data_IF_544401046064
#
_entry.id   IF_544401046064
#
_cell.length_a   1.000
_cell.length_b   1.000
_cell.length_c   1.000
_cell.angle_alpha   90.00
_cell.angle_beta   90.00
_cell.angle_gamma   90.00
#
_symmetry.space_group_name_H-M   'P 1'
#
loop_
_entity.id
_entity.type
_entity.pdbx_description
1 polymer ?
#
# COMPACT_ATOMS: atom_id res chain seq x y z
N UNK A 1 24.96 -19.04 33.43
CA UNK A 1 23.57 -19.08 32.96
C UNK A 1 23.11 -17.53 33.07
N UNK A 2 23.23 -17.20 31.64
CA UNK A 2 22.85 -15.60 31.35
C UNK A 2 21.95 -15.35 31.13
N UNK A 3 21.22 -14.81 31.76
CA UNK A 3 19.70 -13.96 31.34
C UNK A 3 19.64 -12.96 30.56
N UNK A 4 19.92 -13.04 29.52
CA UNK A 4 19.14 -11.98 28.36
C UNK A 4 18.35 -11.39 28.57
N UNK A 5 17.99 -10.18 29.48
CA UNK A 5 16.88 -9.46 29.38
C UNK A 5 17.17 -8.87 28.09
N UNK A 6 16.32 -9.28 26.96
CA UNK A 6 15.84 -9.00 25.44
C UNK A 6 15.35 -7.54 26.10
N UNK A 7 16.05 -6.44 26.54
CA UNK A 7 15.18 -4.81 26.42
C UNK A 7 14.87 -4.78 25.15
N UNK A 8 13.67 -4.62 24.77
CA UNK A 8 13.42 -4.21 23.29
C UNK A 8 13.90 -2.74 22.98
N UNK A 9 14.72 -2.71 22.25
CA UNK A 9 15.34 -1.93 21.80
C UNK A 9 14.30 -0.81 21.32
N UNK A 10 13.30 0.05 21.80
CA UNK A 10 13.10 0.92 21.67
C UNK A 10 13.70 2.08 20.65
N UNK A 11 13.30 1.76 19.37
CA UNK A 11 13.65 2.53 18.28
C UNK A 11 12.11 3.40 18.13
N UNK A 12 11.67 4.32 19.23
CA UNK A 12 10.97 5.41 18.91
C UNK A 12 10.86 5.73 17.73
N UNK A 13 10.38 5.83 16.56
CA UNK A 13 10.07 6.90 15.39
C UNK A 13 11.14 7.33 15.00
N UNK A 14 12.23 6.44 13.74
CA UNK A 14 13.19 7.27 13.00
C UNK A 14 12.14 8.00 12.16
N UNK A 15 12.24 9.78 12.86
CA UNK A 15 11.83 11.01 12.13
C UNK A 15 12.84 11.02 11.71
N UNK A 16 13.02 10.26 10.13
CA UNK A 16 13.90 10.54 9.58
C UNK A 16 13.51 9.77 8.50
N UNK A 17 13.46 10.72 7.22
CA UNK A 17 13.30 10.48 5.68
C UNK A 17 12.45 9.37 5.98
N UNK A 18 11.41 9.41 4.75
CA UNK A 18 11.05 8.49 3.81
C UNK A 18 11.59 7.47 3.29
N UNK A 19 11.38 6.34 3.74
CA UNK A 19 12.44 5.12 2.84
C UNK A 19 12.75 5.65 1.26
N UNK A 20 11.84 6.05 0.44
CA UNK A 20 11.43 6.60 -1.00
C UNK A 20 10.92 8.05 -0.87
N UNK A 21 11.51 8.49 -2.20
CA UNK A 21 10.90 9.56 -2.21
C UNK A 21 9.83 9.73 -3.06
N UNK A 22 8.61 9.41 -3.38
CA UNK A 22 7.55 9.11 -4.43
C UNK A 22 7.76 9.96 -5.77
N UNK A 23 7.88 11.39 -5.51
CA UNK A 23 8.12 12.33 -6.22
C UNK A 23 9.50 12.07 -7.11
N UNK A 24 10.09 11.52 -6.52
CA UNK A 24 11.35 11.31 -7.72
C UNK A 24 11.30 9.54 -8.56
N UNK A 25 10.30 8.99 -8.17
CA UNK A 25 10.13 8.16 -8.57
C UNK A 25 9.57 8.43 -10.51
N UNK A 26 9.89 7.10 -11.12
CA UNK A 26 9.04 7.43 -13.10
C UNK A 26 7.71 6.74 -12.74
N UNK A 27 7.12 6.97 -13.45
CA UNK A 27 5.30 6.62 -13.18
C UNK A 27 5.56 4.90 -13.06
N UNK A 28 6.24 4.21 -13.79
CA UNK A 28 7.09 2.72 -13.70
C UNK A 28 7.67 2.47 -12.45
N UNK A 29 8.25 3.31 -11.84
CA UNK A 29 8.91 3.14 -10.48
C UNK A 29 7.79 3.13 -9.38
N UNK A 30 6.32 3.81 -9.46
CA UNK A 30 5.61 3.83 -8.35
C UNK A 30 4.65 2.52 -9.09
N UNK A 31 4.58 2.44 -10.11
CA UNK A 31 3.88 1.07 -10.11
C UNK A 31 4.20 -0.37 -9.71
N UNK A 32 5.60 -0.45 -10.03
CA UNK A 32 6.11 -1.58 -9.55
C UNK A 32 6.82 -1.75 -8.23
N UNK A 33 6.74 -0.31 -7.30
CA UNK A 33 7.02 -0.47 -6.25
C UNK A 33 5.23 -0.97 -5.32
N UNK A 34 4.49 -0.18 -5.37
CA UNK A 34 3.05 -0.85 -5.61
C UNK A 34 2.37 -1.92 -5.55
N UNK A 35 3.36 -2.73 -6.50
CA UNK A 35 2.51 -3.99 -6.95
C UNK A 35 3.42 -5.31 -6.38
N UNK A 36 4.94 -4.38 -5.52
CA UNK A 36 5.67 -5.50 -4.78
C UNK A 36 5.45 -5.39 -3.57
N UNK A 37 4.56 -3.69 -2.76
CA UNK A 37 4.23 -3.64 -1.46
C UNK A 37 3.21 -4.14 -1.34
N UNK A 38 2.21 -4.57 -1.93
CA UNK A 38 0.52 -5.13 -2.10
C UNK A 38 0.99 -6.78 -2.04
N UNK A 39 2.27 -7.38 -2.94
CA UNK A 39 2.82 -8.91 -2.29
C UNK A 39 3.10 -9.01 -1.00
N UNK A 40 3.82 -8.00 -0.57
CA UNK A 40 4.20 -8.26 0.78
C UNK A 40 3.07 -8.33 1.75
N UNK A 41 2.34 -7.07 1.95
CA UNK A 41 1.50 -7.16 2.03
C UNK A 41 0.25 -8.33 2.30
N UNK A 42 0.26 -9.16 1.14
CA UNK A 42 -0.32 -10.23 1.22
C UNK A 42 0.43 -11.37 1.76
N UNK A 43 1.72 -11.79 1.88
CA UNK A 43 2.67 -12.36 2.47
C UNK A 43 2.54 -12.38 3.94
N UNK A 44 2.13 -10.93 4.77
CA UNK A 44 2.08 -10.46 6.28
C UNK A 44 0.53 -10.76 6.61
N UNK A 45 -0.18 -10.61 5.67
CA UNK A 45 -1.74 -10.86 5.87
C UNK A 45 -1.72 -12.40 6.08
N UNK A 46 -1.43 -13.60 5.51
CA UNK A 46 -1.70 -14.93 5.09
C UNK A 46 -0.12 -15.65 6.64
N UNK A 47 0.58 -14.44 6.87
CA UNK A 47 1.57 -14.89 8.44
C UNK A 47 0.79 -14.67 9.21
N UNK A 48 0.00 -13.54 9.60
CA UNK A 48 -1.36 -13.26 10.60
C UNK A 48 -2.07 -13.85 10.94
N UNK A 49 -2.61 -14.74 9.72
CA UNK A 49 -3.59 -15.69 10.34
C UNK A 49 -3.32 -17.12 11.08
N UNK A 50 -1.53 -17.82 10.70
CA UNK A 50 -1.51 -18.30 12.17
C UNK A 50 -1.66 -17.88 13.63
N UNK A 51 -2.24 -18.37 14.36
CA UNK A 51 -2.40 -18.72 15.87
C UNK A 51 -1.21 -18.04 16.51
N UNK A 52 -0.28 -18.41 15.93
CA UNK A 52 0.92 -17.82 16.81
C UNK A 52 1.30 -16.52 16.91
N UNK A 53 0.52 -15.95 15.46
CA UNK A 53 0.55 -14.61 15.18
C UNK A 53 -0.96 -14.02 15.84
N UNK A 54 -1.31 -14.65 15.78
CA UNK A 54 -3.12 -14.04 16.32
C UNK A 54 -3.66 -14.47 17.79
N UNK A 55 -3.29 -14.14 18.48
CA UNK A 55 -4.03 -15.36 19.81
C UNK A 55 -5.10 -14.65 20.27
N UNK A 56 -6.19 -14.83 19.71
CA UNK A 56 -7.66 -14.27 20.51
C UNK A 56 -7.37 -12.64 20.36
N UNK A 57 -8.23 -12.14 21.65
CA UNK A 57 -7.54 -10.56 21.56
C UNK A 57 -6.57 -9.49 21.84
N UNK A 58 -5.68 -10.04 22.20
CA UNK A 58 -3.94 -10.10 22.91
C UNK A 58 -3.26 -9.95 21.66
N UNK A 59 -2.37 -9.51 20.52
CA UNK A 59 -1.27 -9.32 19.99
C UNK A 59 -0.25 -10.01 20.69
N UNK A 60 0.80 -11.33 20.50
CA UNK A 60 1.97 -11.65 21.14
C UNK A 60 2.90 -10.50 20.40
N UNK A 61 4.03 -10.40 20.75
CA UNK A 61 5.19 -9.84 20.56
C UNK A 61 5.45 -9.60 19.10
N UNK A 62 5.65 -11.10 18.02
CA UNK A 62 6.13 -11.24 16.85
C UNK A 62 4.51 -11.20 16.45
N UNK A 63 3.26 -11.03 16.35
CA UNK A 63 2.11 -10.60 15.88
C UNK A 63 2.16 -8.71 15.95
N UNK A 64 2.57 -8.57 16.89
CA UNK A 64 2.51 -6.97 16.87
C UNK A 64 3.65 -6.21 16.00
N UNK A 65 4.56 -6.89 15.92
CA UNK A 65 5.55 -6.54 14.76
C UNK A 65 5.37 -6.48 13.27
N UNK A 66 4.04 -7.72 13.06
CA UNK A 66 3.78 -7.90 11.57
C UNK A 66 2.79 -6.95 11.50
N UNK A 67 2.09 -6.51 12.81
CA UNK A 67 0.50 -6.12 12.63
C UNK A 67 1.46 -4.06 12.16
N UNK A 68 2.62 -4.03 12.78
CA UNK A 68 2.98 -2.26 12.09
C UNK A 68 4.10 -2.53 11.24
N UNK A 69 4.56 -3.40 10.76
CA UNK A 69 5.16 -3.30 9.46
C UNK A 69 3.67 -3.46 8.27
N UNK A 70 2.79 -4.12 8.39
CA UNK A 70 1.41 -4.07 7.63
C UNK A 70 1.19 -2.52 7.19
N UNK A 71 0.53 -2.29 8.62
CA UNK A 71 0.58 -0.61 8.62
C UNK A 71 1.61 -0.05 8.13
N UNK A 72 2.62 0.13 8.40
CA UNK A 72 3.67 0.94 7.40
C UNK A 72 3.57 0.76 5.91
N UNK A 73 3.56 -0.60 5.20
CA UNK A 73 3.79 -1.03 3.97
C UNK A 73 2.58 -0.55 3.52
N UNK A 74 1.01 -0.21 4.23
CA UNK A 74 0.29 0.44 3.55
C UNK A 74 0.15 1.73 3.38
N UNK A 75 0.84 2.33 4.31
CA UNK A 75 0.98 4.32 4.45
C UNK A 75 2.10 4.34 3.54
N UNK A 76 2.76 3.42 2.88
CA UNK A 76 3.39 3.55 1.82
C UNK A 76 2.97 3.11 0.79
N UNK A 77 2.09 2.52 0.31
CA UNK A 77 1.36 2.25 -0.87
C UNK A 77 -0.17 3.54 -0.82
N UNK A 78 -0.28 4.13 0.25
CA UNK A 78 -1.03 5.40 -0.20
C UNK A 78 -0.53 6.38 -0.72
N UNK A 79 0.80 6.90 -0.08
CA UNK A 79 1.50 7.77 -0.88
C UNK A 79 1.74 7.99 -1.95
N UNK A 80 2.26 6.41 -2.27
CA UNK A 80 2.43 5.61 -3.79
C UNK A 80 1.23 6.55 -4.71
N UNK A 81 0.16 6.07 -4.46
CA UNK A 81 -1.17 5.91 -5.42
C UNK A 81 -1.43 7.58 -4.87
N UNK A 82 -1.43 8.06 -4.22
CA UNK A 82 -1.55 9.87 -3.99
C UNK A 82 -0.76 10.29 -5.11
N UNK A 83 0.37 9.92 -4.90
CA UNK A 83 1.74 10.69 -5.89
C UNK A 83 1.14 10.21 -7.58
N UNK A 84 0.95 8.85 -8.14
CA UNK A 84 0.28 8.66 -9.02
C UNK A 84 -0.58 9.28 -9.47
N UNK A 85 -1.70 9.95 -8.73
CA UNK A 85 -3.11 10.12 -9.67
C UNK A 85 -2.64 11.27 -9.70
N UNK A 86 -1.88 12.23 -8.88
CA UNK A 86 -1.70 13.73 -9.12
C UNK A 86 -1.13 13.55 -10.72
N UNK A 87 -0.27 13.10 -11.45
CA UNK A 87 0.58 13.03 -12.32
C UNK A 87 -0.53 13.43 -13.60
N UNK A 88 -0.15 13.68 -14.63
CA UNK A 88 -0.74 13.52 -15.77
C UNK A 88 -0.24 12.64 -16.73
N UNK A 89 -0.72 11.77 -16.93
CA UNK A 89 -0.16 10.98 -17.97
C UNK A 89 0.65 11.79 -19.23
N UNK A 90 2.11 10.93 -19.46
CA UNK A 90 3.18 11.50 -20.37
C UNK A 90 2.47 10.48 -21.47
N UNK A 91 2.78 9.23 -21.69
CA UNK A 91 2.59 8.40 -22.14
C UNK A 91 1.29 7.32 -21.95
N UNK A 92 1.04 6.69 -23.39
CA UNK A 92 -0.27 5.27 -22.95
C UNK A 92 0.18 4.23 -22.00
N UNK A 93 1.15 4.31 -22.06
CA UNK A 93 2.01 3.01 -20.62
C UNK A 93 1.50 3.47 -19.21
N UNK A 94 1.72 5.48 -19.60
CA UNK A 94 1.54 6.03 -18.15
C UNK A 94 -0.16 5.62 -17.51
N UNK A 95 -0.87 6.20 -18.52
CA UNK A 95 -2.24 5.80 -18.72
C UNK A 95 -2.77 4.74 -18.34
N UNK A 96 -2.56 3.51 -18.55
CA UNK A 96 -2.50 2.48 -18.05
C UNK A 96 -2.39 2.39 -16.78
N UNK A 97 -0.91 2.39 -16.46
CA UNK A 97 -0.43 2.35 -14.73
C UNK A 97 -1.56 3.07 -14.12
N UNK A 98 -1.94 4.60 -14.78
CA UNK A 98 -2.69 5.82 -13.99
C UNK A 98 -4.55 4.40 -13.68
N UNK A 99 -5.06 3.89 -14.47
CA UNK A 99 -6.15 2.92 -14.43
C UNK A 99 -5.92 1.71 -13.98
N UNK A 100 -4.46 1.35 -13.31
CA UNK A 100 -4.13 0.38 -11.88
C UNK A 100 -4.59 1.08 -10.98
N UNK A 101 -4.07 2.44 -10.82
CA UNK A 101 -3.65 3.31 -9.17
C UNK A 101 -5.50 3.35 -8.97
N UNK A 102 -6.27 3.69 -9.39
CA UNK A 102 -7.89 4.23 -9.85
C UNK A 102 -8.01 2.82 -9.98
N UNK A 103 -8.21 1.94 -10.31
CA UNK A 103 -8.66 0.38 -9.98
C UNK A 103 -8.26 -0.21 -8.59
N UNK A 104 -7.91 -0.23 -8.17
CA UNK A 104 -6.89 -0.33 -6.26
C UNK A 104 -7.77 0.19 -6.00
N UNK A 105 -8.07 1.26 -5.86
CA UNK A 105 -8.46 1.69 -5.03
C UNK A 105 -10.19 1.54 -4.48
N UNK A 106 -10.59 0.51 -5.54
CA UNK A 106 -12.02 0.10 -5.53
C UNK A 106 -12.35 -0.98 -5.29
N UNK A 107 -11.04 -2.37 -5.35
CA UNK A 107 -10.87 -3.64 -5.33
C UNK A 107 -9.92 -4.56 -4.16
N UNK A 108 -9.71 -3.27 -2.99
CA UNK A 108 -9.67 -3.61 -2.07
C UNK A 108 -10.19 -3.64 -0.45
N UNK A 109 -11.47 -4.31 -1.15
CA UNK A 109 -12.07 -4.55 -0.79
C UNK A 109 -13.26 -3.81 0.87
N UNK A 110 -12.56 -2.73 0.49
CA UNK A 110 -13.52 -1.93 1.60
C UNK A 110 -14.83 -0.91 1.14
N UNK A 111 -14.45 -0.91 -0.18
CA UNK A 111 -15.98 -0.53 -0.88
C UNK A 111 -16.86 -1.55 -1.53
N UNK A 112 -18.45 -1.60 -0.81
CA UNK A 112 -19.23 -2.14 -1.33
C UNK A 112 -19.35 -2.39 -3.23
N UNK A 113 -19.42 -3.92 -3.64
CA UNK A 113 -19.35 -3.95 -5.45
C UNK A 113 -20.32 -2.81 -6.07
N UNK A 114 -21.30 -1.95 -5.75
CA UNK A 114 -21.82 -1.36 -6.33
C UNK A 114 -21.13 0.30 -6.30
N UNK A 115 -20.78 0.36 -5.23
CA UNK A 115 -19.88 2.11 -5.21
C UNK A 115 -18.75 1.85 -6.14
N UNK A 116 -18.02 0.58 -5.82
CA UNK A 116 -16.78 0.13 -6.42
C UNK A 116 -16.77 0.36 -7.94
N UNK A 117 -17.73 -0.16 -8.87
CA UNK A 117 -18.09 -0.10 -9.66
C UNK A 117 -18.78 1.34 -10.03
N UNK A 118 -19.34 2.18 -9.27
CA UNK A 118 -19.59 3.25 -10.03
C UNK A 118 -18.54 4.77 -9.88
N UNK A 119 -17.67 4.20 -8.73
CA UNK A 119 -16.80 5.02 -8.67
C UNK A 119 -15.60 4.94 -9.43
N UNK A 120 -15.51 3.87 -10.27
CA UNK A 120 -14.56 3.25 -10.97
C UNK A 120 -14.97 3.73 -12.33
N UNK A 121 -16.14 4.03 -12.57
CA UNK A 121 -16.59 4.46 -13.82
C UNK A 121 -16.29 5.33 -14.28
N UNK A 122 -16.56 5.93 -13.21
CA UNK A 122 -16.63 7.57 -12.71
C UNK A 122 -15.34 8.14 -13.26
N UNK A 123 -14.22 7.65 -13.01
CA UNK A 123 -12.51 8.20 -12.54
C UNK A 123 -11.99 7.80 -14.24
N UNK A 124 -12.24 6.93 -14.49
CA UNK A 124 -12.27 6.36 -15.88
C UNK A 124 -13.07 7.05 -17.10
N UNK A 125 -14.08 7.66 -17.05
CA UNK A 125 -15.09 8.44 -17.30
C UNK A 125 -13.74 9.71 -17.65
N UNK A 126 -13.15 10.14 -16.72
CA UNK A 126 -12.55 11.81 -16.52
C UNK A 126 -10.97 11.04 -17.61
N UNK A 127 -10.52 9.75 -16.88
CA UNK A 127 -9.43 9.55 -17.87
C UNK A 127 -9.77 9.65 -19.26
N UNK A 128 -10.37 9.52 -19.86
CA UNK A 128 -10.98 9.02 -21.33
C UNK A 128 -11.38 10.21 -21.52
N UNK A 129 -11.92 11.28 -21.19
CA UNK A 129 -12.03 12.69 -21.65
C UNK A 129 -10.57 13.59 -21.41
N UNK A 130 -9.75 12.91 -20.85
CA UNK A 130 -8.56 13.95 -21.01
C UNK A 130 -7.04 13.22 -22.25
N UNK A 131 -8.12 11.88 -22.43
CA UNK A 131 -7.18 11.25 -23.60
C UNK A 131 -7.78 11.34 -24.97
N UNK A 132 -8.87 12.84 -25.26
CA UNK A 132 -9.70 13.11 -26.56
C UNK A 132 -8.41 13.70 -26.98
N UNK A 133 -8.28 13.68 -28.72
CA UNK A 133 -7.18 14.84 -29.38
C UNK A 133 -7.88 15.87 -29.55
#
# INVERSE_FOLDING_TARGET
MIVRTFEPVFNPLIEGEPIFEPEKLSMEGLFALADALRTVAEVIAGLSCQPRFSDGDQLPLHGDMLQRLCEYINGARSLIHEEALKRPPKTDADRRRKVFFVADEYVDGTNGPVSALCGLSRELGKLAEEARP
#
